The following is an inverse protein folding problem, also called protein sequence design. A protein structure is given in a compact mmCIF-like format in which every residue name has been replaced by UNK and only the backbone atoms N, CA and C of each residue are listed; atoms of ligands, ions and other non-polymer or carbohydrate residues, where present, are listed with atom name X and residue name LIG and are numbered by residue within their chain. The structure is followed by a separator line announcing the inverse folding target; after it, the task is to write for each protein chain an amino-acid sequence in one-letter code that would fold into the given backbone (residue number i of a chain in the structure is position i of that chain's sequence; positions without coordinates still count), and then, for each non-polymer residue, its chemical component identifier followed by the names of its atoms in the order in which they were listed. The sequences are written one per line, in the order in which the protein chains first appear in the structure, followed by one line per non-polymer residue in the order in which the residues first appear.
data_IF_469166286396
#
_entry.id   IF_469166286396
#
_cell.length_a   1.000
_cell.length_b   1.000
_cell.length_c   1.000
_cell.angle_alpha   90.00
_cell.angle_beta   90.00
_cell.angle_gamma   90.00
#
_symmetry.space_group_name_H-M   'P 1'
#
loop_
_entity.id
_entity.type
_entity.pdbx_description
1 polymer ?
#
# COMPACT_ATOMS: atom_id res chain seq x y z
N UNK A 1 5.99 -15.78 16.19
CA UNK A 1 6.93 -16.89 15.22
C UNK A 1 8.19 -15.76 15.12
N UNK A 2 9.51 -15.98 15.27
CA UNK A 2 10.31 -15.49 15.27
C UNK A 2 11.10 -14.88 14.05
N UNK A 3 11.19 -13.20 14.12
CA UNK A 3 11.41 -12.49 12.68
C UNK A 3 12.75 -13.21 12.82
N UNK A 4 13.30 -13.73 11.76
CA UNK A 4 14.41 -14.02 11.14
C UNK A 4 15.61 -13.06 11.66
N UNK A 5 16.03 -12.28 12.91
CA UNK A 5 17.17 -11.76 12.59
C UNK A 5 18.40 -11.43 11.78
N UNK A 6 18.95 -12.64 11.24
CA UNK A 6 19.90 -12.53 10.32
C UNK A 6 19.48 -12.32 8.59
N UNK A 7 18.03 -12.52 8.34
CA UNK A 7 17.10 -11.89 7.27
C UNK A 7 16.86 -9.70 7.50
N UNK A 8 16.32 -9.61 8.86
CA UNK A 8 15.93 -8.65 9.09
C UNK A 8 17.76 -7.72 9.34
N UNK A 9 18.32 -7.93 9.19
CA UNK A 9 19.94 -7.38 9.25
C UNK A 9 20.44 -7.03 8.11
N UNK A 10 20.18 -8.31 7.11
CA UNK A 10 20.78 -8.11 6.00
C UNK A 10 19.70 -7.10 4.79
N UNK A 11 18.59 -7.18 5.41
CA UNK A 11 17.78 -6.29 4.37
C UNK A 11 18.24 -4.81 4.87
N UNK A 12 18.26 -4.39 6.06
CA UNK A 12 18.35 -2.97 7.06
C UNK A 12 20.38 -2.56 6.09
N UNK A 13 21.04 -3.43 5.76
CA UNK A 13 22.70 -3.68 5.07
C UNK A 13 22.20 -2.91 4.23
N UNK A 14 21.55 -4.20 3.16
CA UNK A 14 20.87 -3.96 1.84
C UNK A 14 20.24 -2.23 1.53
N UNK A 15 19.57 -2.01 2.46
CA UNK A 15 18.28 -0.99 1.82
C UNK A 15 19.30 0.28 2.71
N UNK A 16 20.44 0.57 3.22
CA UNK A 16 21.54 1.32 3.87
C UNK A 16 22.74 1.41 2.62
N UNK A 17 22.85 0.71 2.06
CA UNK A 17 23.98 0.91 0.86
C UNK A 17 22.49 1.12 -0.45
N UNK A 18 21.64 1.03 -0.49
CA UNK A 18 20.67 1.69 -1.73
C UNK A 18 20.95 2.91 -1.41
N UNK A 19 20.72 3.56 -0.17
CA UNK A 19 20.22 4.49 -0.11
C UNK A 19 21.75 5.62 -0.52
N UNK A 20 22.66 4.90 0.19
CA UNK A 20 24.02 5.88 0.09
C UNK A 20 24.13 6.05 -1.80
N UNK A 21 23.81 4.57 -2.27
CA UNK A 21 23.70 5.27 -3.94
C UNK A 21 22.59 6.24 -4.52
N UNK A 22 21.95 6.37 -3.82
CA UNK A 22 20.78 6.97 -4.39
C UNK A 22 21.26 8.78 -3.74
N UNK A 23 21.95 8.36 -3.34
CA UNK A 23 22.86 10.18 -2.36
C UNK A 23 23.50 10.60 -3.30
N UNK A 24 24.72 9.28 -3.73
CA UNK A 24 25.62 9.54 -4.43
C UNK A 24 25.35 10.23 -5.70
N UNK A 25 24.15 9.56 -6.20
CA UNK A 25 23.51 9.79 -7.58
C UNK A 25 22.67 11.28 -8.19
N UNK A 26 22.10 11.61 -6.26
CA UNK A 26 22.05 13.20 -6.37
C UNK A 26 23.29 14.16 -6.50
N UNK A 27 24.17 13.79 -5.74
CA UNK A 27 25.16 14.58 -6.16
C UNK A 27 25.92 14.74 -7.31
N UNK A 28 26.15 13.22 -7.74
CA UNK A 28 27.38 13.11 -9.20
C UNK A 28 25.95 14.30 -10.26
N UNK A 29 24.65 14.42 -10.55
CA UNK A 29 23.68 15.36 -11.06
C UNK A 29 23.85 16.54 -10.83
N UNK A 30 24.01 16.68 -9.25
CA UNK A 30 24.58 18.33 -9.14
C UNK A 30 25.99 18.83 -9.52
N UNK A 31 26.57 17.68 -9.46
CA UNK A 31 28.32 18.19 -9.72
C UNK A 31 28.02 17.95 -11.61
N UNK A 32 27.55 17.14 -12.46
CA UNK A 32 27.56 17.12 -13.52
C UNK A 32 26.98 18.41 -14.08
N UNK A 33 26.47 19.21 -13.68
CA UNK A 33 26.27 20.77 -13.96
C UNK A 33 26.75 22.08 -13.83
N UNK A 34 28.00 21.73 -12.97
CA UNK A 34 28.98 22.72 -12.72
C UNK A 34 30.03 22.61 -13.89
N UNK A 35 31.09 23.67 -13.53
CA UNK A 35 31.85 23.86 -14.79
C UNK A 35 33.36 23.26 -13.87
N UNK A 36 32.94 22.74 -12.97
CA UNK A 36 34.53 21.60 -12.11
C UNK A 36 34.82 20.60 -12.79
N UNK A 37 35.61 20.22 -13.39
CA UNK A 37 36.11 18.75 -14.10
C UNK A 37 36.24 17.93 -13.03
N UNK A 38 37.27 18.41 -11.95
CA UNK A 38 38.32 17.72 -10.74
C UNK A 38 36.82 17.10 -9.32
N UNK A 39 35.98 18.19 -9.36
CA UNK A 39 34.92 17.55 -8.82
C UNK A 39 34.05 16.66 -9.03
N UNK A 40 33.83 16.67 -10.69
CA UNK A 40 32.46 15.42 -11.37
C UNK A 40 33.61 14.47 -11.14
N UNK A 41 35.15 14.06 -11.38
CA UNK A 41 35.88 13.11 -11.17
C UNK A 41 35.24 12.16 -9.83
N UNK A 42 35.53 12.99 -8.99
CA UNK A 42 35.14 12.71 -7.50
C UNK A 42 34.05 12.74 -7.29
N UNK A 43 33.33 13.06 -7.60
CA UNK A 43 31.62 12.14 -7.52
C UNK A 43 30.98 11.44 -8.07
N UNK A 44 32.17 10.82 -9.14
CA UNK A 44 31.82 9.93 -10.17
C UNK A 44 32.32 8.69 -9.41
N UNK A 45 33.66 9.10 -8.80
CA UNK A 45 34.32 7.85 -8.22
C UNK A 45 33.15 7.08 -7.20
N UNK A 46 32.87 8.36 -5.78
CA UNK A 46 32.58 7.96 -5.08
C UNK A 46 30.83 7.30 -5.39
N UNK A 47 30.26 7.52 -6.52
CA UNK A 47 29.27 6.63 -6.70
C UNK A 47 29.37 5.46 -7.87
N UNK A 48 30.69 5.26 -8.13
CA UNK A 48 30.86 3.88 -8.13
C UNK A 48 31.50 3.10 -7.32
N UNK A 49 31.70 3.83 -5.90
CA UNK A 49 32.42 2.85 -4.96
C UNK A 49 31.03 2.75 -4.63
N UNK A 50 30.09 3.42 -4.71
CA UNK A 50 28.47 3.05 -3.58
C UNK A 50 28.10 1.85 -4.72
N UNK A 51 28.09 1.78 -5.61
CA UNK A 51 27.64 0.69 -7.09
C UNK A 51 28.23 -0.59 -6.85
N UNK A 52 29.58 -0.53 -6.46
CA UNK A 52 29.88 -1.89 -6.13
C UNK A 52 29.98 -2.33 -4.75
N UNK A 53 29.32 -1.50 -3.79
CA UNK A 53 29.59 -2.11 -2.47
C UNK A 53 27.99 -2.30 -2.53
N UNK A 54 26.95 -1.73 -3.34
CA UNK A 54 26.14 -2.61 -3.08
C UNK A 54 25.89 -3.76 -4.12
N UNK A 55 26.80 -4.21 -5.22
CA UNK A 55 26.87 -5.06 -5.72
C UNK A 55 27.51 -6.20 -5.32
N UNK A 56 28.41 -5.97 -4.21
CA UNK A 56 29.11 -6.77 -3.66
C UNK A 56 27.71 -7.01 -2.36
N UNK A 57 27.31 -6.55 -1.91
CA UNK A 57 26.20 -6.91 -1.14
C UNK A 57 24.92 -8.20 -1.78
N UNK A 58 24.56 -8.42 -3.41
CA UNK A 58 24.31 -8.64 -4.02
C UNK A 58 24.27 -10.13 -4.23
N UNK A 59 23.42 -11.13 -4.73
CA UNK A 59 23.94 -12.64 -5.23
C UNK A 59 23.89 -12.03 -6.73
N UNK A 60 24.68 -12.63 -7.65
CA UNK A 60 24.74 -12.54 -8.99
C UNK A 60 23.79 -12.95 -9.61
N UNK A 61 22.39 -13.13 -9.35
CA UNK A 61 21.16 -13.63 -9.62
C UNK A 61 20.41 -12.09 -9.28
N UNK A 62 20.92 -11.59 -8.45
CA UNK A 62 19.81 -10.14 -7.45
C UNK A 62 20.27 -9.29 -8.21
N UNK A 63 21.52 -9.14 -9.16
CA UNK A 63 21.97 -7.73 -8.97
C UNK A 63 21.07 -7.34 -10.48
N UNK A 64 20.56 -6.21 -10.58
CA UNK A 64 19.45 -5.75 -11.48
C UNK A 64 20.61 -5.06 -12.52
N UNK A 65 20.32 -5.19 -13.74
CA UNK A 65 21.12 -4.33 -14.97
C UNK A 65 21.35 -3.27 -14.83
N UNK A 66 20.10 -2.38 -14.07
CA UNK A 66 20.82 -1.14 -13.95
C UNK A 66 21.81 -1.01 -13.24
N UNK A 67 22.16 -1.76 -11.98
CA UNK A 67 23.05 -1.40 -11.24
C UNK A 67 24.60 -1.49 -12.29
N UNK A 68 24.31 -3.13 -12.94
CA UNK A 68 25.93 -2.91 -13.71
C UNK A 68 25.89 -1.87 -14.96
N UNK A 69 24.86 -1.41 -15.39
CA UNK A 69 24.83 -0.32 -16.52
C UNK A 69 25.70 1.04 -16.02
N UNK A 70 25.27 0.92 -14.62
CA UNK A 70 25.82 2.54 -13.58
C UNK A 70 27.35 1.90 -13.52
N UNK A 71 27.43 1.03 -12.94
CA UNK A 71 28.92 0.60 -13.21
C UNK A 71 29.67 0.64 -14.22
N UNK A 72 30.03 0.38 -15.28
CA UNK A 72 29.90 0.33 -16.66
C UNK A 72 30.34 2.09 -17.08
N UNK A 73 28.87 2.52 -17.33
CA UNK A 73 28.72 4.11 -17.45
C UNK A 73 29.97 4.85 -16.82
N UNK A 74 29.48 4.62 -15.40
CA UNK A 74 30.82 5.37 -14.30
C UNK A 74 32.41 5.01 -14.90
N UNK A 75 32.86 3.36 -14.72
CA UNK A 75 33.64 2.94 -15.41
C UNK A 75 34.48 3.74 -16.41
N UNK A 76 33.95 4.16 -17.35
CA UNK A 76 34.12 4.50 -18.76
C UNK A 76 34.54 5.70 -18.69
N UNK A 77 33.29 6.98 -17.86
CA UNK A 77 33.77 8.12 -17.98
C UNK A 77 35.07 8.43 -17.06
N UNK A 78 35.46 7.51 -15.81
CA UNK A 78 36.23 7.61 -15.32
C UNK A 78 37.88 7.42 -16.00
N UNK A 79 37.92 6.63 -16.81
CA UNK A 79 38.41 6.02 -17.69
C UNK A 79 38.95 7.03 -18.87
N UNK A 80 37.88 8.05 -18.82
CA UNK A 80 38.36 9.13 -20.28
C UNK A 80 37.52 8.53 -21.53
N UNK A 81 36.81 7.77 -21.05
CA UNK A 81 36.16 6.86 -22.51
C UNK A 81 34.89 7.66 -22.90
N UNK A 82 34.27 8.16 -21.95
CA UNK A 82 32.81 8.40 -21.99
C UNK A 82 33.23 10.16 -21.19
N UNK A 83 32.03 11.16 -22.46
CA UNK A 83 32.30 12.30 -21.56
C UNK A 83 31.02 12.64 -20.53
N UNK A 84 31.50 13.90 -19.83
CA UNK A 84 30.27 14.04 -19.04
C UNK A 84 28.69 13.91 -19.68
N UNK A 85 28.51 14.68 -20.96
CA UNK A 85 27.46 14.30 -21.61
C UNK A 85 27.01 12.60 -21.59
N UNK A 86 28.08 11.97 -21.90
CA UNK A 86 27.47 10.65 -22.47
C UNK A 86 27.30 9.92 -20.74
N UNK A 87 28.14 10.25 -19.86
CA UNK A 87 27.68 9.52 -18.39
C UNK A 87 26.28 10.40 -18.20
N UNK A 88 26.09 11.65 -18.25
CA UNK A 88 24.59 12.04 -18.11
C UNK A 88 23.65 11.03 -18.65
N UNK A 89 23.53 11.02 -20.07
CA UNK A 89 22.80 10.72 -21.12
C UNK A 89 22.73 9.07 -20.32
N UNK A 90 23.30 8.26 -20.25
CA UNK A 90 23.70 7.13 -19.44
C UNK A 90 22.55 6.78 -18.15
N UNK A 91 23.48 7.82 -17.17
CA UNK A 91 22.26 8.11 -15.86
C UNK A 91 21.38 8.12 -15.75
N UNK A 92 20.70 9.29 -16.54
CA UNK A 92 19.42 9.63 -16.97
C UNK A 92 18.41 8.13 -17.28
N UNK A 93 18.78 7.57 -17.88
CA UNK A 93 18.19 6.79 -18.40
C UNK A 93 17.90 5.46 -17.21
N UNK A 94 18.79 5.18 -16.35
CA UNK A 94 18.59 4.27 -15.03
C UNK A 94 17.64 5.08 -13.75
N UNK A 95 18.03 6.70 -13.81
CA UNK A 95 17.53 7.26 -12.62
C UNK A 95 16.73 6.64 -11.63
N UNK A 96 15.17 6.81 -12.48
CA UNK A 96 14.02 6.42 -11.70
C UNK A 96 14.20 4.82 -11.57
N UNK A 97 14.95 3.96 -12.26
CA UNK A 97 14.65 2.77 -11.91
C UNK A 97 15.50 2.45 -10.52
N UNK A 98 17.06 3.63 -10.13
CA UNK A 98 17.74 3.92 -8.88
C UNK A 98 16.44 4.25 -8.28
N UNK A 99 16.35 5.27 -8.27
CA UNK A 99 15.31 5.79 -7.27
C UNK A 99 14.09 4.98 -6.54
N UNK A 100 13.37 4.30 -7.23
CA UNK A 100 11.73 3.77 -7.36
C UNK A 100 12.46 1.97 -7.10
N UNK A 101 13.64 1.46 -7.09
CA UNK A 101 13.70 0.38 -6.55
C UNK A 101 13.32 -0.21 -5.43
N UNK A 102 12.82 -1.62 -5.64
CA UNK A 102 12.55 -2.00 -4.23
C UNK A 102 13.27 -3.55 -4.60
N UNK A 103 13.30 -3.90 -3.18
CA UNK A 103 14.37 -5.08 -3.11
C UNK A 103 13.23 -5.92 -2.58
N UNK A 104 13.21 -7.39 -3.95
CA UNK A 104 12.51 -8.56 -3.43
C UNK A 104 13.16 -9.35 -3.87
N UNK A 105 13.65 -10.81 -3.15
CA UNK A 105 14.39 -11.99 -2.80
C UNK A 105 13.87 -12.81 -3.19
N UNK A 106 12.16 -12.91 -3.55
CA UNK A 106 11.78 -13.86 -3.54
C UNK A 106 11.71 -14.05 -5.13
N UNK A 107 12.44 -14.97 -5.96
CA UNK A 107 12.24 -15.45 -6.72
C UNK A 107 11.53 -16.71 -6.76
N UNK A 108 10.20 -16.44 -7.43
CA UNK A 108 9.22 -17.47 -8.07
C UNK A 108 9.06 -16.88 -9.79
N UNK A 109 8.85 -17.89 -10.34
CA UNK A 109 8.67 -18.17 -11.82
C UNK A 109 7.35 -18.21 -11.80
N UNK A 110 6.71 -18.12 -10.98
CA UNK A 110 5.32 -18.13 -10.51
C UNK A 110 5.12 -17.15 -9.79
N UNK A 111 4.41 -15.61 -10.37
CA UNK A 111 4.21 -14.74 -10.09
C UNK A 111 2.78 -14.67 -9.10
N UNK A 112 2.97 -14.79 -7.80
CA UNK A 112 1.33 -14.94 -6.70
C UNK A 112 0.96 -14.28 -6.66
N UNK A 113 -0.69 -14.76 -6.61
CA UNK A 113 -1.53 -13.93 -6.86
C UNK A 113 -1.46 -12.46 -6.08
N UNK A 114 -1.38 -11.53 -6.50
CA UNK A 114 -1.54 -10.27 -5.73
C UNK A 114 -2.50 -9.77 -5.42
N UNK A 115 -3.79 -10.27 -4.72
CA UNK A 115 -4.74 -9.36 -4.14
C UNK A 115 -4.75 -8.52 -3.53
N UNK A 116 -4.07 -7.81 -3.02
CA UNK A 116 -4.37 -6.42 -2.13
C UNK A 116 -3.89 -5.56 -3.18
N UNK A 117 -2.99 -5.67 -4.58
CA UNK A 117 -3.17 -4.51 -5.33
C UNK A 117 -4.10 -4.74 -6.25
N UNK A 118 -5.14 -5.86 -6.51
CA UNK A 118 -6.07 -5.90 -6.92
C UNK A 118 -7.13 -5.12 -6.32
N UNK A 119 -7.33 -4.84 -4.78
CA UNK A 119 -8.18 -4.04 -4.21
C UNK A 119 -7.67 -2.78 -3.98
N UNK A 120 -6.15 -2.34 -3.84
CA UNK A 120 -5.74 -1.09 -3.97
C UNK A 120 -6.11 -0.58 -4.91
N UNK A 121 -6.43 -1.29 -6.70
CA UNK A 121 -6.60 -0.33 -7.86
C UNK A 121 -8.20 -0.19 -7.97
N UNK A 122 -8.93 -0.89 -7.33
CA UNK A 122 -10.46 -0.57 -7.54
C UNK A 122 -10.78 0.05 -6.33
N UNK A 123 -10.10 0.46 -5.04
CA UNK A 123 -10.32 1.46 -4.17
C UNK A 123 -9.94 2.68 -4.50
N UNK A 124 -8.73 2.79 -5.01
CA UNK A 124 -8.08 4.36 -5.86
C UNK A 124 -9.26 4.38 -7.08
N UNK A 125 -9.98 3.71 -7.71
CA UNK A 125 -11.33 4.30 -8.55
C UNK A 125 -12.32 4.54 -7.78
N UNK A 126 -12.71 4.13 -6.81
CA UNK A 126 -14.31 4.35 -5.97
C UNK A 126 -14.16 5.74 -5.03
N UNK A 127 -15.22 5.95 -4.49
CA UNK A 127 -15.86 7.25 -3.79
C UNK A 127 -15.40 6.90 -2.48
N UNK A 128 -14.75 5.63 -1.71
CA UNK A 128 -15.08 5.04 -0.74
C UNK A 128 -13.92 5.79 0.16
N UNK A 129 -12.81 6.60 -0.42
CA UNK A 129 -12.00 7.29 0.55
C UNK A 129 -12.60 8.50 0.86
N UNK A 130 -13.22 9.23 -0.11
CA UNK A 130 -13.73 10.28 0.73
C UNK A 130 -15.22 10.28 0.94
N UNK A 131 -15.63 9.23 0.77
CA UNK A 131 -16.87 8.62 2.10
C UNK A 131 -16.28 8.63 3.44
N UNK A 132 -15.43 7.48 3.24
CA UNK A 132 -14.81 7.57 4.55
C UNK A 132 -14.37 9.06 5.34
N UNK A 133 -13.82 9.72 4.72
CA UNK A 133 -12.96 11.17 4.93
C UNK A 133 -14.35 11.92 5.52
N UNK A 134 -16.12 12.08 4.64
CA UNK A 134 -17.18 12.46 5.39
C UNK A 134 -17.87 12.22 6.48
N UNK A 135 -17.37 10.81 6.34
CA UNK A 135 -17.91 10.14 7.99
C UNK A 135 -16.70 10.68 9.17
N UNK A 136 -15.28 10.39 9.04
CA UNK A 136 -14.84 10.95 10.01
C UNK A 136 -15.11 12.74 10.34
N UNK A 137 -15.40 13.17 9.39
CA UNK A 137 -15.56 14.99 9.58
C UNK A 137 -17.09 14.78 10.25
N UNK A 138 -18.02 14.31 10.10
CA UNK A 138 -19.31 14.06 10.76
C UNK A 138 -19.39 13.92 12.23
N UNK A 139 -18.09 12.56 12.32
CA UNK A 139 -18.08 12.18 13.86
C UNK A 139 -17.81 13.32 14.66
N UNK A 140 -16.31 13.96 14.02
CA UNK A 140 -15.98 15.32 14.38
C UNK A 140 -16.56 16.68 14.89
N UNK A 141 -17.33 16.80 14.20
CA UNK A 141 -19.12 17.80 14.06
C UNK A 141 -19.08 17.14 15.14
N UNK A 142 -19.74 16.27 15.61
CA UNK A 142 -20.45 15.44 16.58
C UNK A 142 -19.89 15.71 18.15
N UNK A 143 -18.72 15.50 17.89
CA UNK A 143 -17.70 15.48 18.50
C UNK A 143 -16.91 16.67 19.52
N UNK A 144 -17.26 17.49 18.86
CA UNK A 144 -16.70 19.14 19.12
C UNK A 144 -17.60 19.48 19.21
N UNK A 145 -19.08 19.40 19.03
CA UNK A 145 -20.43 19.72 19.54
C UNK A 145 -20.75 20.77 20.94
N UNK A 146 -20.26 19.77 21.58
CA UNK A 146 -20.35 20.08 23.19
C UNK A 146 -21.70 19.93 23.70
N UNK A 147 -21.94 18.98 23.36
CA UNK A 147 -23.64 18.78 23.22
C UNK A 147 -23.50 16.97 24.28
N UNK A 148 -22.50 16.37 24.08
CA UNK A 148 -22.16 14.96 24.81
C UNK A 148 -21.72 15.35 25.93
N UNK A 149 -22.57 15.12 27.11
CA UNK A 149 -22.25 15.55 28.46
C UNK A 149 -21.05 13.73 28.44
N UNK A 150 -21.28 12.93 28.04
CA UNK A 150 -20.42 11.44 28.17
C UNK A 150 -19.11 11.82 28.13
N UNK A 151 -18.17 11.24 29.19
CA UNK A 151 -16.85 11.33 28.96
C UNK A 151 -16.70 9.66 28.26
N UNK A 152 -17.31 9.13 28.64
CA UNK A 152 -17.32 7.59 28.20
C UNK A 152 -17.19 7.55 26.19
N UNK A 153 -18.34 8.21 26.32
CA UNK A 153 -18.81 8.25 24.77
C UNK A 153 -18.28 9.03 23.96
N UNK A 154 -17.29 10.57 24.75
CA UNK A 154 -16.85 11.19 23.63
C UNK A 154 -15.27 10.35 23.79
N UNK A 155 -14.85 9.23 24.13
CA UNK A 155 -13.31 8.68 24.54
C UNK A 155 -13.94 7.71 23.46
N UNK A 156 -14.93 7.24 23.41
CA UNK A 156 -15.34 5.93 22.21
C UNK A 156 -15.37 6.51 20.94
N UNK A 157 -15.95 7.53 20.88
CA UNK A 157 -16.03 8.57 19.36
C UNK A 157 -14.65 8.79 19.52
N UNK A 158 -14.06 9.30 19.84
CA UNK A 158 -12.63 9.90 20.10
C UNK A 158 -11.45 8.51 18.68
N UNK A 159 -11.79 7.32 19.66
CA UNK A 159 -11.37 6.15 19.09
C UNK A 159 -12.02 5.57 18.21
N UNK A 160 -13.14 5.60 17.71
CA UNK A 160 -13.99 5.42 16.39
C UNK A 160 -12.97 5.94 15.20
N UNK A 161 -13.21 7.16 15.36
CA UNK A 161 -12.35 8.50 14.44
C UNK A 161 -11.15 8.00 14.26
N UNK A 162 -10.23 7.89 15.27
CA UNK A 162 -9.23 7.91 15.35
C UNK A 162 -8.50 6.39 14.31
N UNK A 163 -9.07 5.20 14.52
CA UNK A 163 -9.40 3.82 14.34
C UNK A 163 -9.53 4.10 12.45
N UNK A 164 -10.10 4.78 12.27
CA UNK A 164 -10.48 5.49 10.73
C UNK A 164 -10.06 5.88 9.97
N UNK A 165 -9.13 7.16 10.31
CA UNK A 165 -8.30 7.63 9.84
C UNK A 165 -6.54 6.64 9.96
N UNK A 166 -6.93 5.77 11.06
CA UNK A 166 -5.63 5.21 10.94
C UNK A 166 -5.88 3.59 9.54
N UNK A 167 -6.97 3.48 9.26
CA UNK A 167 -7.55 2.38 8.37
C UNK A 167 -8.29 2.69 6.93
N UNK A 168 -8.17 3.86 6.61
CA UNK A 168 -8.71 4.42 5.24
C UNK A 168 -7.64 4.62 4.08
N UNK A 169 -6.63 4.42 4.49
CA UNK A 169 -5.36 4.45 3.23
C UNK A 169 -4.56 2.48 3.65
N UNK A 170 -5.27 1.75 4.83
CA UNK A 170 -4.87 0.75 4.91
C UNK A 170 -5.51 -0.39 3.78
N UNK A 171 -4.94 -1.78 3.98
CA UNK A 171 -5.20 -2.65 3.28
C UNK A 171 -6.45 -3.66 3.37
N UNK A 172 -7.15 -4.31 2.80
CA UNK A 172 -8.84 -4.96 2.78
C UNK A 172 -9.12 -4.99 4.00
N UNK A 173 -8.59 -5.95 4.61
CA UNK A 173 -8.60 -6.09 6.13
C UNK A 173 -8.62 -4.64 7.09
N UNK A 174 -7.99 -3.72 6.81
CA UNK A 174 -8.08 -2.99 7.89
C UNK A 174 -9.05 -1.62 7.17
N UNK A 175 -9.47 -1.79 6.44
CA UNK A 175 -10.57 -1.17 5.91
C UNK A 175 -12.05 -1.83 6.35
N UNK A 176 -12.33 -3.55 5.82
CA UNK A 176 -13.54 -4.34 6.27
C UNK A 176 -13.73 -3.69 7.91
N UNK A 177 -12.35 -3.96 8.99
CA UNK A 177 -12.67 -4.03 10.11
C UNK A 177 -13.36 -3.04 10.76
N UNK A 178 -12.57 -1.50 9.98
CA UNK A 178 -13.10 -0.40 10.46
C UNK A 178 -14.79 -0.20 10.33
N UNK A 179 -14.86 -0.98 8.87
CA UNK A 179 -16.18 -0.42 8.68
C UNK A 179 -17.17 -1.57 9.72
N UNK A 180 -16.63 -2.87 10.16
CA UNK A 180 -17.39 -3.83 10.73
C UNK A 180 -17.73 -2.61 12.23
N UNK A 181 -16.20 -2.19 12.60
CA UNK A 181 -16.03 -1.12 14.20
C UNK A 181 -17.43 -0.81 14.19
N UNK A 182 -17.15 0.43 13.09
CA UNK A 182 -18.14 1.97 13.07
C UNK A 182 -19.58 0.92 12.86
N UNK A 183 -19.91 0.07 11.92
CA UNK A 183 -21.54 -0.07 12.07
C UNK A 183 -21.36 -1.00 13.45
N UNK A 184 -20.80 -1.39 13.74
CA UNK A 184 -21.25 -2.34 15.64
C UNK A 184 -21.61 -1.02 16.33
N UNK A 185 -20.52 0.06 16.40
CA UNK A 185 -20.83 1.09 16.91
C UNK A 185 -22.10 1.99 16.91
N UNK A 186 -22.06 2.64 16.15
CA UNK A 186 -23.77 2.90 15.61
C UNK A 186 -24.67 2.09 15.55
N UNK A 187 -24.89 1.12 15.90
CA UNK A 187 -26.38 0.02 16.17
C UNK A 187 -26.08 -0.21 17.95
N UNK A 188 -25.05 -0.94 18.03
CA UNK A 188 -25.15 -0.93 19.64
C UNK A 188 -24.77 0.51 20.79
N UNK A 189 -24.32 1.55 20.24
CA UNK A 189 -24.30 2.73 21.33
C UNK A 189 -24.53 4.06 20.96
N UNK A 190 -23.87 4.45 19.48
CA UNK A 190 -24.32 6.00 19.11
C UNK A 190 -25.94 6.12 18.73
N UNK A 191 -26.87 5.53 18.09
CA UNK A 191 -28.17 5.82 17.65
C UNK A 191 -28.60 6.01 18.71
N UNK A 192 -28.53 5.07 20.11
CA UNK A 192 -29.34 4.61 21.52
C UNK A 192 -29.03 6.14 22.39
N UNK A 193 -28.05 6.48 22.37
CA UNK A 193 -27.09 7.65 22.77
C UNK A 193 -27.54 8.91 22.48
N UNK A 194 -27.12 9.05 21.28
CA UNK A 194 -27.28 10.61 20.41
C UNK A 194 -28.50 10.87 19.77
N UNK A 195 -29.07 9.56 19.21
CA UNK A 195 -30.39 10.33 19.10
C UNK A 195 -31.49 11.21 20.60
N UNK A 196 -31.04 11.08 21.70
CA UNK A 196 -31.41 11.73 22.73
C UNK A 196 -31.34 13.17 22.65
N UNK A 197 -30.71 14.01 21.73
CA UNK A 197 -29.73 15.12 21.92
C UNK A 197 -30.52 15.86 20.69
N UNK A 198 -31.52 16.72 20.41
CA UNK A 198 -32.60 17.40 20.09
C UNK A 198 -31.05 18.01 18.60
N UNK A 199 -30.35 18.93 19.10
CA UNK A 199 -29.42 19.34 18.29
C UNK A 199 -28.17 18.92 17.36
N UNK A 200 -28.12 17.53 18.01
CA UNK A 200 -27.54 16.65 16.74
C UNK A 200 -28.22 15.79 16.03
N UNK A 201 -29.47 16.32 15.65
CA UNK A 201 -30.58 15.42 14.61
C UNK A 201 -29.88 15.64 13.26
N UNK A 202 -29.63 16.87 12.96
CA UNK A 202 -29.13 17.28 11.75
C UNK A 202 -27.50 16.20 10.78
N UNK A 203 -27.03 16.39 12.07
CA UNK A 203 -25.26 15.51 11.96
C UNK A 203 -25.59 14.24 12.33
N UNK A 204 -26.68 13.56 12.73
CA UNK A 204 -26.74 12.07 12.71
C UNK A 204 -27.66 11.82 11.25
N UNK A 205 -28.50 12.61 10.88
CA UNK A 205 -29.33 12.16 9.18
C UNK A 205 -28.01 12.47 8.25
N UNK A 206 -27.18 13.49 8.42
CA UNK A 206 -25.90 13.82 7.44
C UNK A 206 -25.23 11.83 7.34
N UNK A 207 -24.81 11.61 8.26
CA UNK A 207 -24.56 10.45 9.00
C UNK A 207 -24.81 8.97 8.36
N UNK A 208 -26.16 9.22 8.97
CA UNK A 208 -26.82 7.95 8.30
C UNK A 208 -27.10 8.02 6.70
N UNK A 209 -26.85 8.73 6.14
CA UNK A 209 -27.36 9.06 4.77
C UNK A 209 -25.88 9.08 3.94
N UNK A 210 -24.62 9.47 4.69
CA UNK A 210 -23.31 9.13 4.09
C UNK A 210 -22.62 7.25 4.73
N UNK A 211 -23.42 6.94 5.63
CA UNK A 211 -23.09 5.29 6.12
C UNK A 211 -24.01 4.82 5.05
N UNK A 212 -24.97 4.99 4.35
CA UNK A 212 -25.64 4.05 3.22
C UNK A 212 -25.06 4.17 1.90
N UNK A 213 -24.44 5.67 1.78
CA UNK A 213 -23.97 5.75 0.63
C UNK A 213 -22.41 4.70 0.42
N UNK A 214 -21.72 4.85 1.55
CA UNK A 214 -20.63 4.14 2.19
C UNK A 214 -20.86 2.25 2.27
N UNK A 215 -22.00 2.04 1.93
CA UNK A 215 -22.67 0.48 2.01
C UNK A 215 -22.60 0.00 0.84
N UNK A 216 -23.31 1.05 0.07
CA UNK A 216 -23.52 1.05 -2.00
C UNK A 216 -22.11 0.82 -1.97
N UNK A 217 -21.17 2.15 -2.11
CA UNK A 217 -19.65 1.90 -2.75
C UNK A 217 -18.78 0.62 -2.15
N UNK A 218 -19.06 0.00 -0.88
CA UNK A 218 -18.29 -0.73 -0.17
C UNK A 218 -19.01 -2.16 -0.97
N UNK A 219 -20.39 -2.50 -1.46
CA UNK A 219 -20.76 -3.62 -1.97
C UNK A 219 -20.21 -3.35 -3.62
N UNK A 220 -20.76 -2.66 -4.14
CA UNK A 220 -19.88 -2.58 -5.26
C UNK A 220 -18.47 -2.14 -5.74
N UNK A 221 -17.78 -2.20 -4.92
CA UNK A 221 -16.12 -2.19 -5.04
C UNK A 221 -16.11 -3.88 -4.68
N UNK A 222 -16.59 -4.57 -3.32
CA UNK A 222 -16.39 -6.18 -3.38
C UNK A 222 -17.11 -6.50 -4.65
N UNK A 223 -18.00 -6.65 -5.26
CA UNK A 223 -18.14 -6.90 -6.54
C UNK A 223 -17.04 -6.81 -7.45
N UNK A 224 -16.50 -5.87 -8.03
CA UNK A 224 -16.10 -5.37 -8.72
C UNK A 224 -14.25 -6.55 -8.54
N UNK A 225 -14.07 -6.59 -7.16
CA UNK A 225 -12.88 -7.25 -6.48
C UNK A 225 -12.94 -8.47 -7.14
N UNK A 226 -13.79 -9.18 -6.42
CA UNK A 226 -14.43 -10.73 -6.39
C UNK A 226 -14.49 -10.91 -8.28
N UNK A 227 -14.74 -10.22 -8.70
CA UNK A 227 -14.93 -10.55 -10.29
C UNK A 227 -13.65 -10.64 -10.62
N UNK A 228 -12.64 -9.80 -10.21
CA UNK A 228 -11.31 -9.49 -11.09
C UNK A 228 -10.44 -10.96 -10.21
N UNK A 229 -10.51 -10.96 -9.29
CA UNK A 229 -10.08 -12.41 -8.44
C UNK A 229 -10.21 -12.91 -9.09
N UNK A 230 -11.81 -13.57 -9.41
CA UNK A 230 -11.90 -14.78 -9.93
C UNK A 230 -11.30 -14.83 -11.48
N UNK A 231 -11.43 -13.51 -12.12
CA UNK A 231 -10.77 -13.93 -13.36
C UNK A 231 -9.50 -13.49 -13.66
N UNK A 232 -8.41 -13.42 -12.78
CA UNK A 232 -7.34 -13.96 -12.69
C UNK A 232 -6.80 -15.48 -12.05
N UNK A 233 -7.19 -15.55 -11.41
CA UNK A 233 -6.90 -17.36 -11.13
C UNK A 233 -7.49 -18.17 -12.21
N UNK A 234 -9.11 -17.80 -12.89
CA UNK A 234 -8.97 -18.51 -13.47
C UNK A 234 -8.64 -18.37 -14.98
N UNK A 235 -8.17 -17.38 -15.12
CA UNK A 235 -7.04 -17.40 -16.19
C UNK A 235 -5.72 -17.96 -16.32
N UNK A 236 -4.82 -18.00 -14.98
CA UNK A 236 -3.57 -18.68 -14.75
C UNK A 236 -4.06 -20.19 -14.34
N UNK A 237 -5.19 -20.76 -13.62
CA UNK A 237 -5.17 -21.99 -13.41
C UNK A 237 -6.47 -22.53 -14.01
N UNK A 238 -5.94 -23.01 -15.21
CA UNK A 238 -7.02 -23.57 -15.86
C UNK A 238 -8.33 -24.15 -15.28
N UNK A 239 -7.83 -25.18 -14.19
CA UNK A 239 -8.19 -26.37 -13.72
C UNK A 239 -9.56 -25.49 -12.83
N UNK A 240 -9.39 -24.81 -12.69
CA UNK A 240 -10.67 -23.46 -11.54
C UNK A 240 -11.25 -22.94 -12.52
N UNK A 241 -11.31 -22.56 -13.70
CA UNK A 241 -12.06 -21.77 -14.79
C UNK A 241 -13.48 -22.06 -14.69
N UNK A 242 -14.61 -21.48 -14.38
CA UNK A 242 -15.80 -21.05 -13.70
C UNK A 242 -16.42 -21.74 -12.55
N UNK A 243 -14.93 -21.83 -11.92
CA UNK A 243 -15.47 -22.65 -10.09
C UNK A 243 -14.86 -22.24 -9.56
N UNK A 244 -13.56 -20.77 -10.03
CA UNK A 244 -12.93 -20.11 -8.80
C UNK A 244 -14.12 -19.10 -7.80
N UNK A 245 -14.63 -19.86 -6.65
CA UNK A 245 -15.32 -18.61 -5.96
C UNK A 245 -14.59 -17.60 -4.68
N UNK A 246 -14.73 -16.77 -4.86
CA UNK A 246 -14.06 -16.20 -4.06
C UNK A 246 -15.01 -16.10 -2.76
N UNK A 247 -15.12 -16.06 -1.39
CA UNK A 247 -15.97 -15.61 -0.32
C UNK A 247 -15.59 -14.53 0.47
N UNK A 248 -16.00 -12.87 -0.08
CA UNK A 248 -15.62 -11.89 1.06
C UNK A 248 -16.49 -11.63 2.21
N UNK A 249 -16.02 -11.57 3.11
CA UNK A 249 -16.62 -10.36 4.16
C UNK A 249 -17.45 -9.76 4.04
N UNK A 250 -18.74 -10.06 3.55
CA UNK A 250 -19.27 -9.01 2.46
C UNK A 250 -20.38 -8.42 3.06
N UNK A 251 -21.33 -7.33 2.82
CA UNK A 251 -22.36 -6.39 3.61
C UNK A 251 -22.87 -6.58 2.18
N UNK A 252 -24.44 -6.79 3.10
CA UNK A 252 -25.52 -6.75 1.73
C UNK A 252 -26.31 -5.12 1.82
N UNK A 253 -26.79 -4.96 1.52
CA UNK A 253 -27.27 -3.52 0.46
C UNK A 253 -27.70 -2.86 2.08
N UNK A 254 -27.81 -3.12 2.77
CA UNK A 254 -28.47 -2.64 4.40
C UNK A 254 -27.34 -2.94 5.25
N UNK A 255 -26.19 -3.09 5.31
CA UNK A 255 -25.17 -3.38 5.94
C UNK A 255 -24.94 -4.28 7.05
N UNK A 256 -25.96 -5.16 6.90
CA UNK A 256 -25.69 -6.96 7.41
C UNK A 256 -24.45 -7.45 7.01
N UNK A 257 -23.82 -8.05 7.49
CA UNK A 257 -22.91 -9.26 7.55
C UNK A 257 -23.40 -10.27 6.77
N UNK A 258 -23.11 -10.82 5.74
CA UNK A 258 -23.43 -12.18 4.55
C UNK A 258 -22.19 -13.30 5.57
N UNK A 259 -23.05 -13.83 5.91
CA UNK A 259 -22.32 -15.27 6.30
C UNK A 259 -22.21 -16.03 4.94
N UNK A 260 -20.92 -16.34 4.28
CA UNK A 260 -20.93 -16.92 2.97
C UNK A 260 -21.36 -18.34 3.31
N UNK A 261 -22.65 -18.90 3.11
CA UNK A 261 -23.54 -20.04 3.55
C UNK A 261 -23.19 -21.23 3.60
N UNK A 262 -22.09 -21.44 2.12
CA UNK A 262 -21.28 -22.60 1.74
C UNK A 262 -20.49 -23.14 2.94
N UNK A 263 -20.78 -24.61 3.32
CA UNK A 263 -19.92 -25.25 4.54
C UNK A 263 -18.26 -25.46 3.68
N UNK A 264 -17.50 -25.23 3.88
CA UNK A 264 -15.90 -25.72 2.81
C UNK A 264 -16.00 -27.22 3.30
N UNK A 265 -16.33 -28.00 2.72
CA UNK A 265 -16.28 -29.13 2.10
C UNK A 265 -14.72 -29.62 1.73
N UNK A 266 -13.70 -29.94 2.60
CA UNK A 266 -13.24 -30.25 2.07
C UNK A 266 -13.02 -31.64 1.38
N UNK A 267 -12.53 -32.08 0.19
CA UNK A 267 -12.31 -33.13 -0.25
C UNK A 267 -12.46 -34.22 -0.02
N UNK A 268 -12.96 -35.22 0.03
CA UNK A 268 -12.70 -36.70 0.91
C UNK A 268 -11.92 -37.48 -0.08
N UNK A 269 -10.46 -37.06 0.73
CA UNK A 269 -9.37 -37.82 0.02
C UNK A 269 -9.88 -39.26 0.38
N UNK A 270 -10.35 -39.79 -0.66
CA UNK A 270 -10.47 -41.53 -0.55
C UNK A 270 -9.08 -41.80 -0.54
N UNK A 271 -8.30 -42.67 0.34
CA UNK A 271 -7.58 -43.03 0.38
C UNK A 271 -7.15 -44.59 -0.11
#
# INVERSE_FOLDING_TARGET
MAKNESLQFYLRLLNQKHSQLVSELNNLLRALSAENPDRKKVVAENMLQASKDLKATLSNSDVPDWLTNTIIYLGHFLQGAHSSFDLLSGIIKVKSQIESHRWKFEKDDESAFDFDSIFEHYKNESRLPDLFNQIVKILEEIEQSGEIDSVTMIKALGKLIATFKASKDGSYFAINSAWEFLMSFLKNYMWAELAKIPVLGTALEALEKTIKETNEEMFNLHQKVQASMSQAVESEVKALKDKAKFGFIGYNKNGNFQETTEPRLLPNISA
#
